data_IF_534214140446
#
_entry.id   IF_534214140446
#
_cell.length_a   1.000
_cell.length_b   1.000
_cell.length_c   1.000
_cell.angle_alpha   90.00
_cell.angle_beta   90.00
_cell.angle_gamma   90.00
#
_symmetry.space_group_name_H-M   'P 1'
#
loop_
_entity.id
_entity.type
_entity.pdbx_description
1 polymer ?
#
# COMPACT_ATOMS: atom_id res chain seq x y z
N UNK A 1 41.66 71.37 22.27
CA UNK A 1 40.48 70.73 22.67
C UNK A 1 39.54 70.21 21.39
N UNK A 2 40.29 69.76 20.04
CA UNK A 2 38.89 69.49 18.92
C UNK A 2 38.30 68.51 19.40
N UNK A 3 36.93 68.33 18.77
CA UNK A 3 35.86 67.23 19.33
C UNK A 3 35.54 66.44 18.36
N UNK A 4 35.99 64.73 19.00
CA UNK A 4 35.99 63.70 18.65
C UNK A 4 35.44 62.86 17.28
N UNK A 5 36.10 62.16 16.63
CA UNK A 5 35.48 61.64 15.27
C UNK A 5 33.95 61.12 15.56
N UNK A 6 33.47 61.60 16.27
CA UNK A 6 32.10 60.55 16.27
C UNK A 6 31.46 60.57 15.04
N UNK A 7 30.74 61.31 14.09
CA UNK A 7 30.58 62.44 13.32
C UNK A 7 30.91 61.46 12.12
N UNK A 8 31.99 60.91 11.60
CA UNK A 8 32.45 60.45 10.44
C UNK A 8 32.76 59.07 10.78
N UNK A 9 32.41 58.44 11.73
CA UNK A 9 32.56 57.09 12.12
C UNK A 9 30.60 56.69 12.02
N UNK A 10 29.74 57.35 12.33
CA UNK A 10 28.25 57.38 11.84
C UNK A 10 27.93 57.45 10.47
N UNK A 11 28.83 58.22 9.73
CA UNK A 11 27.74 58.50 8.47
C UNK A 11 29.25 56.97 7.49
N UNK A 12 30.20 56.80 7.73
CA UNK A 12 30.46 55.38 7.13
C UNK A 12 30.14 54.17 7.54
N UNK A 13 29.25 54.00 8.74
CA UNK A 13 28.49 52.81 9.32
C UNK A 13 27.38 52.74 8.63
N UNK A 14 26.54 53.94 8.43
CA UNK A 14 25.58 54.45 7.49
C UNK A 14 25.31 54.25 5.98
N UNK A 15 27.20 54.56 5.46
CA UNK A 15 27.18 53.69 3.97
C UNK A 15 26.83 52.70 3.99
N UNK A 16 27.98 51.73 5.00
CA UNK A 16 27.92 49.94 4.74
C UNK A 16 26.19 49.35 4.79
N UNK A 17 26.01 49.98 5.95
CA UNK A 17 24.72 49.95 6.24
C UNK A 17 23.40 49.86 5.11
N UNK A 18 23.77 51.00 4.45
CA UNK A 18 23.07 51.29 3.24
C UNK A 18 23.38 50.31 1.93
N UNK A 19 24.51 50.29 1.76
CA UNK A 19 24.76 49.43 0.55
C UNK A 19 24.74 47.70 1.22
N UNK A 20 24.92 47.69 1.95
CA UNK A 20 24.11 45.70 2.62
C UNK A 20 22.80 45.77 2.42
N UNK A 21 21.98 46.61 2.69
CA UNK A 21 20.45 46.48 2.88
C UNK A 21 19.98 46.97 1.04
N UNK A 22 20.53 47.76 0.37
CA UNK A 22 20.52 47.62 -1.05
C UNK A 22 20.85 46.58 -1.89
N UNK A 23 22.19 45.78 -1.73
CA UNK A 23 22.21 44.33 -2.11
C UNK A 23 21.10 43.53 -1.32
N UNK A 24 21.27 43.59 -0.41
CA UNK A 24 19.47 42.38 0.14
C UNK A 24 18.39 42.65 -0.53
N UNK A 25 17.92 44.09 -0.87
CA UNK A 25 16.95 43.83 -1.50
C UNK A 25 16.84 43.81 -3.29
N UNK A 26 18.35 44.23 -3.61
CA UNK A 26 18.06 43.73 -5.57
C UNK A 26 18.17 41.84 -5.37
N UNK A 27 18.86 41.48 -4.16
CA UNK A 27 18.62 39.94 -4.32
C UNK A 27 17.13 39.73 -3.84
N UNK A 28 16.66 40.03 -2.90
CA UNK A 28 15.27 39.95 -2.85
C UNK A 28 14.46 40.14 -3.80
N UNK A 29 14.42 41.13 -5.22
CA UNK A 29 13.83 41.45 -5.72
C UNK A 29 14.45 40.42 -6.94
N UNK A 30 15.60 39.79 -7.07
CA UNK A 30 16.05 38.96 -8.32
C UNK A 30 15.43 37.70 -7.78
N UNK A 31 15.44 37.08 -6.50
CA UNK A 31 14.94 35.93 -5.94
C UNK A 31 13.75 35.81 -6.05
N UNK A 32 12.57 37.00 -5.88
CA UNK A 32 11.52 36.92 -6.38
C UNK A 32 10.70 36.91 -7.87
N UNK A 33 11.61 37.39 -8.47
CA UNK A 33 11.47 37.58 -9.93
C UNK A 33 11.78 35.92 -10.44
N UNK A 34 12.89 35.68 -9.78
CA UNK A 34 13.02 34.11 -10.15
C UNK A 34 12.04 32.97 -9.90
N UNK A 35 11.97 33.37 -8.81
CA UNK A 35 10.21 32.18 -7.68
C UNK A 35 9.08 32.74 -8.88
N UNK A 36 9.09 33.88 -9.70
CA UNK A 36 7.88 34.02 -10.08
C UNK A 36 7.69 33.43 -11.59
N UNK A 37 9.13 33.43 -12.25
CA UNK A 37 8.99 32.63 -13.59
C UNK A 37 9.36 31.09 -13.05
N UNK A 38 9.36 30.62 -12.45
CA UNK A 38 10.04 29.52 -11.97
C UNK A 38 8.71 28.67 -11.84
N UNK A 39 7.97 29.59 -11.25
CA UNK A 39 5.70 29.22 -10.99
C UNK A 39 5.52 28.95 -12.46
N UNK A 40 5.75 30.30 -12.98
CA UNK A 40 4.85 30.11 -14.54
C UNK A 40 5.33 28.95 -15.41
N UNK A 41 7.10 28.72 -15.72
CA UNK A 41 7.26 26.98 -15.83
C UNK A 41 6.63 26.30 -15.69
N UNK A 42 6.67 26.14 -14.32
CA UNK A 42 6.02 25.06 -13.28
C UNK A 42 4.67 25.23 -13.83
N UNK A 43 3.74 26.13 -13.96
CA UNK A 43 2.28 25.58 -13.95
C UNK A 43 1.95 25.13 -15.87
N UNK A 44 2.94 26.30 -16.31
CA UNK A 44 2.67 25.90 -18.32
C UNK A 44 2.90 24.27 -18.78
N UNK A 45 4.35 23.91 -17.55
CA UNK A 45 4.59 22.65 -17.61
C UNK A 45 3.34 21.79 -17.34
N UNK A 46 2.89 22.04 -15.88
CA UNK A 46 1.61 21.12 -15.75
C UNK A 46 0.43 21.24 -16.67
N UNK A 47 0.14 22.15 -17.36
CA UNK A 47 -0.80 22.04 -18.15
C UNK A 47 -0.88 21.64 -19.65
N UNK A 48 0.67 21.85 -19.76
CA UNK A 48 1.30 20.63 -21.07
C UNK A 48 0.80 18.98 -20.41
N UNK A 49 1.58 18.67 -19.90
CA UNK A 49 1.78 17.24 -18.76
C UNK A 49 0.08 17.00 -18.90
N UNK A 50 -1.20 17.68 -18.56
CA UNK A 50 -2.25 17.54 -18.48
C UNK A 50 -3.06 17.10 -19.81
N UNK A 51 -2.11 18.06 -20.65
CA UNK A 51 -2.85 18.55 -22.17
C UNK A 51 -2.76 16.96 -22.73
N UNK A 52 -1.36 16.56 -22.63
CA UNK A 52 -0.70 15.22 -23.58
C UNK A 52 -1.48 14.00 -22.86
N UNK A 53 -1.40 13.87 -21.17
CA UNK A 53 -1.82 12.65 -20.87
C UNK A 53 -3.59 12.67 -21.28
N UNK A 54 -4.61 13.83 -21.49
CA UNK A 54 -5.84 13.49 -21.80
C UNK A 54 -6.14 13.43 -23.18
N UNK A 55 -5.02 13.97 -24.48
CA UNK A 55 -4.89 14.04 -25.53
C UNK A 55 -3.97 13.73 -26.10
N UNK A 56 -3.29 13.35 -25.76
CA UNK A 56 -1.90 12.39 -26.54
C UNK A 56 -1.09 13.30 -27.68
N UNK A 57 -1.86 15.19 -27.30
CA UNK A 57 -0.95 15.85 -27.93
C UNK A 57 -0.18 16.93 -27.41
N UNK A 58 0.82 18.04 -28.53
CA UNK A 58 1.97 18.78 -27.96
C UNK A 58 3.08 18.37 -27.44
N UNK A 59 3.30 16.66 -27.96
CA UNK A 59 4.52 16.29 -27.22
C UNK A 59 6.16 17.18 -27.26
N UNK A 60 5.81 17.66 -28.84
CA UNK A 60 6.70 18.71 -29.44
C UNK A 60 7.30 19.75 -28.10
N UNK A 61 5.95 20.63 -28.03
CA UNK A 61 6.25 21.63 -26.98
C UNK A 61 5.94 20.84 -25.51
N UNK A 62 5.80 20.18 -25.33
CA UNK A 62 5.83 19.74 -23.63
C UNK A 62 7.38 18.96 -23.97
N UNK A 63 8.48 18.41 -24.81
CA UNK A 63 9.88 18.05 -24.26
C UNK A 63 9.94 19.64 -24.19
N UNK A 64 10.14 20.73 -24.90
CA UNK A 64 10.52 22.03 -25.33
C UNK A 64 10.27 22.80 -23.66
N UNK A 65 8.95 23.13 -23.40
CA UNK A 65 8.65 22.79 -22.09
C UNK A 65 9.49 22.40 -20.52
N UNK A 66 9.94 21.14 -20.86
CA UNK A 66 10.19 19.97 -20.02
C UNK A 66 12.05 20.17 -20.26
N UNK A 67 12.78 20.59 -20.95
CA UNK A 67 13.86 21.06 -20.67
C UNK A 67 14.40 22.52 -20.81
N UNK A 68 13.42 23.17 -20.43
CA UNK A 68 13.64 24.64 -20.13
C UNK A 68 13.56 24.79 -18.68
N UNK A 69 12.56 24.16 -18.00
CA UNK A 69 11.90 24.17 -16.54
C UNK A 69 13.11 23.81 -16.09
N UNK A 70 13.36 24.40 -14.74
CA UNK A 70 14.27 23.82 -13.56
C UNK A 70 13.48 22.71 -12.71
N UNK A 71 14.51 22.28 -12.20
CA UNK A 71 14.45 20.81 -11.46
C UNK A 71 13.43 20.99 -10.41
N UNK A 72 13.28 21.49 -10.41
CA UNK A 72 11.64 21.90 -8.71
C UNK A 72 11.09 22.00 -9.61
N UNK A 73 10.65 22.69 -10.83
CA UNK A 73 9.75 22.86 -11.27
C UNK A 73 8.81 21.46 -12.01
N UNK A 74 9.93 20.59 -13.31
CA UNK A 74 10.12 19.48 -13.35
C UNK A 74 9.14 18.74 -12.76
N UNK A 75 9.93 18.55 -11.87
CA UNK A 75 9.11 17.46 -10.81
C UNK A 75 8.17 17.83 -10.02
N UNK A 76 8.05 19.19 -9.63
CA UNK A 76 6.81 19.41 -8.80
C UNK A 76 5.52 19.49 -10.28
N UNK A 77 5.88 19.41 -11.30
CA UNK A 77 4.85 19.52 -12.10
C UNK A 77 4.76 17.86 -12.54
N UNK A 78 5.38 16.97 -12.53
CA UNK A 78 5.37 15.85 -12.60
C UNK A 78 4.21 15.02 -11.07
N UNK A 79 4.94 15.38 -9.81
CA UNK A 79 4.35 15.05 -8.67
C UNK A 79 2.71 15.32 -8.62
N UNK A 80 2.33 16.49 -8.77
CA UNK A 80 1.25 17.36 -9.30
C UNK A 80 0.30 16.36 -10.15
N UNK A 81 0.83 15.77 -11.35
CA UNK A 81 0.05 14.60 -12.25
C UNK A 81 -0.70 13.83 -11.70
N UNK A 82 -1.86 14.30 -11.84
CA UNK A 82 -2.84 13.21 -11.13
C UNK A 82 -2.68 11.89 -11.52
N UNK A 83 -3.08 10.46 -11.09
CA UNK A 83 -2.91 9.17 -12.07
C UNK A 83 -4.34 9.27 -12.52
N UNK A 84 -4.07 9.47 -13.97
CA UNK A 84 -4.64 9.00 -14.77
C UNK A 84 -5.14 7.68 -15.62
N UNK A 85 -6.08 7.61 -16.38
CA UNK A 85 -6.79 6.51 -16.45
C UNK A 85 -6.02 5.48 -17.62
N UNK A 86 -4.74 6.47 -18.37
CA UNK A 86 -4.59 5.81 -19.52
C UNK A 86 -2.84 5.21 -19.41
N UNK A 87 -2.67 3.61 -19.56
CA UNK A 87 -1.48 3.37 -19.13
C UNK A 87 -0.56 3.68 -20.38
N UNK A 88 -0.98 3.30 -21.53
CA UNK A 88 -0.21 3.84 -23.01
C UNK A 88 0.36 5.01 -22.70
N UNK A 89 -0.13 5.82 -22.16
CA UNK A 89 0.05 7.82 -22.61
C UNK A 89 1.12 7.83 -21.91
N UNK A 90 0.96 7.47 -20.37
CA UNK A 90 1.84 7.29 -19.65
C UNK A 90 3.52 6.54 -20.27
N UNK A 91 3.57 5.42 -20.66
CA UNK A 91 4.30 4.77 -21.47
C UNK A 91 4.92 6.22 -22.30
N UNK A 92 4.44 6.61 -23.09
CA UNK A 92 4.74 7.58 -24.28
C UNK A 92 5.39 8.95 -23.28
N UNK A 93 4.77 9.62 -22.35
CA UNK A 93 5.04 10.48 -21.71
C UNK A 93 6.48 9.78 -20.61
N UNK A 94 6.51 8.89 -20.19
CA UNK A 94 8.13 8.32 -19.89
C UNK A 94 9.06 8.37 -21.20
N UNK A 95 8.79 8.08 -22.13
CA UNK A 95 9.63 7.80 -23.39
C UNK A 95 10.22 9.30 -23.88
N UNK A 96 8.93 10.00 -23.95
CA UNK A 96 9.36 11.39 -24.16
C UNK A 96 10.51 12.02 -22.99
N UNK A 97 9.99 12.10 -21.86
CA UNK A 97 10.65 12.76 -20.38
C UNK A 97 12.40 11.89 -20.27
N UNK A 98 12.39 10.64 -20.28
CA UNK A 98 13.17 9.62 -20.21
C UNK A 98 14.75 10.68 -20.71
N UNK A 99 14.70 11.00 -21.63
CA UNK A 99 16.34 11.92 -22.11
C UNK A 99 16.15 13.00 -21.55
N UNK A 100 15.05 13.28 -21.17
CA UNK A 100 15.55 15.14 -20.14
C UNK A 100 16.95 15.19 -18.90
N UNK A 101 17.38 15.98 -18.95
CA UNK A 101 18.43 16.19 -17.97
C UNK A 101 17.49 15.93 -16.58
N UNK A 102 16.59 16.25 -16.12
CA UNK A 102 15.94 16.27 -14.84
C UNK A 102 16.00 14.77 -14.59
N UNK A 103 15.14 13.95 -15.40
CA UNK A 103 15.12 12.34 -15.28
C UNK A 103 16.66 11.80 -15.50
N UNK A 104 17.83 12.14 -16.05
CA UNK A 104 18.82 11.37 -16.20
C UNK A 104 19.71 12.14 -14.92
N UNK A 105 19.45 13.10 -13.77
CA UNK A 105 19.88 13.36 -13.13
C UNK A 105 19.58 12.28 -11.95
N UNK A 106 18.33 12.54 -11.82
CA UNK A 106 17.89 11.24 -10.64
C UNK A 106 18.15 10.10 -11.18
N UNK A 107 18.53 9.49 -12.12
CA UNK A 107 18.78 8.12 -12.86
C UNK A 107 20.30 7.94 -11.96
N UNK A 108 20.89 9.21 -12.24
CA UNK A 108 22.33 9.26 -10.91
C UNK A 108 22.21 9.30 -10.02
N UNK A 109 21.54 9.99 -9.13
CA UNK A 109 21.60 9.90 -8.14
C UNK A 109 21.05 8.72 -7.19
N UNK A 110 20.68 7.71 -8.48
CA UNK A 110 20.20 6.68 -7.46
C UNK A 110 21.70 6.03 -6.83
N UNK A 111 22.80 6.37 -7.21
CA UNK A 111 23.97 5.84 -6.91
C UNK A 111 24.72 7.38 -5.80
N UNK A 112 24.23 8.16 -5.01
CA UNK A 112 24.23 9.15 -4.44
C UNK A 112 24.95 8.48 -2.90
N UNK A 113 25.88 9.42 -1.99
CA UNK A 113 26.40 8.66 -0.66
C UNK A 113 24.88 8.78 -0.01
N UNK A 114 24.21 9.69 -0.33
CA UNK A 114 23.18 9.82 0.88
C UNK A 114 21.74 9.05 0.76
N UNK A 115 21.72 8.13 1.29
CA UNK A 115 19.86 7.23 1.00
C UNK A 115 18.79 7.52 1.18
N UNK A 116 18.42 8.99 1.48
CA UNK A 116 17.75 10.05 1.44
C UNK A 116 17.46 10.47 0.00
N UNK A 117 18.98 10.60 -0.49
CA UNK A 117 18.69 11.42 -1.92
C UNK A 117 18.70 10.24 -3.28
N UNK A 118 19.06 9.02 -2.54
CA UNK A 118 18.79 7.74 -3.45
C UNK A 118 17.40 7.51 -2.83
N UNK A 119 16.64 7.44 -2.45
CA UNK A 119 15.08 7.29 -2.13
C UNK A 119 14.38 8.11 -2.70
N UNK A 120 14.63 9.49 -2.80
CA UNK A 120 13.79 10.65 -3.35
C UNK A 120 13.86 10.24 -4.80
N UNK A 121 15.09 9.72 -5.61
CA UNK A 121 15.74 9.78 -7.20
C UNK A 121 14.53 8.27 -7.34
N UNK A 122 14.65 7.62 -6.27
CA UNK A 122 13.53 6.14 -6.89
C UNK A 122 12.20 6.67 -6.97
N UNK A 123 11.69 7.33 -5.77
CA UNK A 123 10.02 7.86 -6.21
C UNK A 123 10.07 8.59 -7.11
N UNK A 124 10.59 9.71 -7.85
CA UNK A 124 10.51 10.31 -8.66
C UNK A 124 10.49 9.71 -10.07
N UNK A 125 11.51 8.62 -10.35
CA UNK A 125 12.09 7.87 -11.30
C UNK A 125 10.61 6.74 -11.56
N UNK A 126 9.97 6.70 -10.33
CA UNK A 126 8.76 5.97 -10.22
C UNK A 126 7.30 7.11 -10.97
N UNK A 127 7.81 7.97 -11.23
CA UNK A 127 6.90 8.71 -12.42
C UNK A 127 6.83 8.86 -13.66
N UNK A 128 7.82 8.22 -14.20
CA UNK A 128 8.24 8.24 -15.30
C UNK A 128 8.04 6.44 -15.62
N UNK A 129 6.85 6.18 -16.41
CA UNK A 129 6.84 5.06 -17.11
C UNK A 129 7.86 4.83 -18.51
N UNK A 130 8.79 4.55 -18.01
CA UNK A 130 10.41 4.62 -19.29
C UNK A 130 10.91 3.28 -19.21
N UNK A 131 12.02 2.50 -20.18
CA UNK A 131 12.25 1.62 -20.03
C UNK A 131 13.82 1.54 -18.86
N UNK A 132 14.68 2.59 -19.71
CA UNK A 132 15.68 2.95 -18.46
C UNK A 132 15.88 3.13 -17.25
N UNK A 133 14.61 4.13 -16.89
CA UNK A 133 14.23 4.42 -15.48
C UNK A 133 13.53 2.91 -14.67
N UNK A 134 12.90 1.84 -15.79
CA UNK A 134 12.64 0.77 -14.63
C UNK A 134 13.79 -0.24 -14.64
N UNK A 135 14.72 -0.09 -15.28
CA UNK A 135 16.06 -0.45 -15.43
C UNK A 135 17.05 -0.40 -14.18
N UNK A 136 17.23 1.40 -14.06
CA UNK A 136 17.64 1.97 -13.06
C UNK A 136 17.13 1.59 -11.59
N UNK A 137 16.00 1.49 -11.74
CA UNK A 137 15.18 1.23 -10.27
C UNK A 137 15.34 -0.04 -9.93
N UNK A 138 15.54 -0.97 -10.97
CA UNK A 138 15.55 -2.44 -10.21
C UNK A 138 16.98 -3.03 -9.91
N UNK A 139 18.21 -2.01 -10.94
CA UNK A 139 19.34 -1.99 -9.77
C UNK A 139 19.44 -1.57 -8.35
N UNK A 140 19.03 -0.12 -8.45
CA UNK A 140 18.91 0.39 -7.10
C UNK A 140 17.86 -0.35 -5.55
N UNK A 141 16.94 -1.26 -6.42
CA UNK A 141 16.41 -1.98 -5.28
C UNK A 141 17.25 -3.37 -4.84
N UNK A 142 17.61 -3.89 -5.91
CA UNK A 142 18.71 -5.07 -5.37
C UNK A 142 20.30 -4.20 -4.83
N UNK A 143 20.45 -3.28 -5.10
CA UNK A 143 21.87 -2.83 -4.42
C UNK A 143 21.90 -1.69 -3.38
N UNK A 144 20.34 -1.62 -2.70
CA UNK A 144 19.64 -0.59 -2.26
C UNK A 144 19.84 -0.82 -0.66
N UNK A 145 20.08 0.04 0.31
CA UNK A 145 19.51 0.39 1.94
C UNK A 145 18.41 -0.30 1.37
N UNK A 146 17.40 -0.86 2.84
CA UNK A 146 16.08 -0.73 2.79
C UNK A 146 14.86 0.38 2.36
N UNK A 147 15.25 1.10 2.87
CA UNK A 147 14.52 2.50 2.24
C UNK A 147 14.65 2.40 1.07
N UNK A 148 15.53 2.36 0.51
CA UNK A 148 16.06 2.81 -1.25
C UNK A 148 15.29 1.18 -2.07
N UNK A 149 15.39 0.06 -0.98
CA UNK A 149 14.88 -0.87 -1.62
C UNK A 149 13.06 -0.75 -1.54
N UNK A 150 12.76 -0.38 -1.03
CA UNK A 150 11.08 -0.41 -0.47
C UNK A 150 10.74 0.59 -1.40
N UNK A 151 11.22 2.18 -1.53
CA UNK A 151 11.03 3.11 -2.50
C UNK A 151 10.71 2.84 -4.02
N UNK A 152 12.17 2.00 -4.39
CA UNK A 152 12.43 1.16 -6.11
C UNK A 152 11.23 0.36 -5.81
N UNK A 153 10.87 -0.70 -4.95
CA UNK A 153 10.24 -1.50 -4.79
C UNK A 153 8.69 -0.91 -5.71
N UNK A 154 8.64 -0.12 -4.58
CA UNK A 154 7.01 0.50 -4.77
C UNK A 154 7.01 1.74 -6.05
N UNK A 155 8.35 1.96 -7.09
CA UNK A 155 8.14 2.59 -7.95
C UNK A 155 8.01 1.65 -8.92
N UNK A 156 8.53 0.25 -8.97
CA UNK A 156 8.45 -1.04 -9.93
C UNK A 156 7.73 -1.29 -9.84
N UNK A 157 6.38 -0.96 -8.30
CA UNK A 157 4.84 -1.85 -8.37
C UNK A 157 4.00 -1.18 -9.15
N UNK A 158 4.23 -0.01 -9.00
CA UNK A 158 3.16 1.27 -9.94
C UNK A 158 3.22 0.81 -11.52
N UNK A 159 4.44 0.27 -11.80
CA UNK A 159 4.72 0.55 -13.17
C UNK A 159 4.77 -1.43 -13.53
N UNK A 160 3.61 -1.99 -12.92
CA UNK A 160 3.51 -3.45 -13.04
C UNK A 160 4.91 -4.38 -13.36
N UNK A 161 6.33 -3.79 -12.68
CA UNK A 161 7.05 -4.81 -13.30
C UNK A 161 7.24 -6.04 -12.15
N UNK A 162 6.95 -6.94 -13.32
CA UNK A 162 6.96 -8.47 -13.01
C UNK A 162 8.30 -8.98 -12.00
N UNK A 163 9.10 -8.77 -12.74
CA UNK A 163 10.47 -9.00 -12.15
C UNK A 163 11.25 -8.58 -10.90
N UNK A 164 10.56 -7.53 -10.85
CA UNK A 164 10.54 -6.55 -9.32
C UNK A 164 9.74 -7.00 -8.55
N UNK A 165 8.75 -8.14 -8.45
CA UNK A 165 7.67 -8.73 -8.14
C UNK A 165 8.59 -10.10 -7.59
N UNK A 166 9.22 -10.39 -8.78
CA UNK A 166 9.88 -11.78 -8.37
C UNK A 166 10.66 -11.53 -7.31
N UNK A 167 11.55 -10.95 -7.82
CA UNK A 167 12.52 -10.44 -6.78
C UNK A 167 12.71 -9.78 -5.08
N UNK A 168 11.37 -9.55 -5.19
CA UNK A 168 11.31 -8.99 -3.78
C UNK A 168 10.33 -9.91 -3.15
N UNK A 169 9.97 -11.41 -3.57
CA UNK A 169 9.32 -12.36 -3.59
C UNK A 169 10.22 -13.40 -3.04
N UNK A 170 11.65 -13.44 -3.71
CA UNK A 170 12.83 -14.36 -3.57
C UNK A 170 13.69 -13.97 -2.40
N UNK A 171 13.79 -12.43 -2.25
CA UNK A 171 14.97 -11.80 -1.49
C UNK A 171 13.52 -11.28 -0.14
N UNK A 172 12.73 -11.88 0.56
CA UNK A 172 11.98 -11.35 1.64
C UNK A 172 12.62 -10.58 2.72
N UNK A 173 14.51 -10.84 3.14
CA UNK A 173 15.06 -10.13 4.13
C UNK A 173 15.78 -9.10 3.84
N UNK A 174 15.64 -8.64 2.57
CA UNK A 174 15.85 -7.03 1.63
C UNK A 174 14.52 -6.15 2.32
N UNK A 175 13.44 -6.93 2.68
CA UNK A 175 12.58 -5.80 3.47
C UNK A 175 11.92 -6.30 5.15
N UNK A 176 12.86 -6.93 5.69
CA UNK A 176 12.78 -7.70 6.55
C UNK A 176 12.27 -6.80 7.93
N UNK A 177 12.35 -5.03 7.98
CA UNK A 177 11.64 -4.23 8.88
C UNK A 177 10.34 -4.39 9.02
N UNK A 178 9.92 -4.58 7.54
CA UNK A 178 8.66 -4.05 6.73
C UNK A 178 8.04 -5.26 7.44
N UNK A 179 6.45 -5.22 8.21
CA UNK A 179 5.45 -5.43 9.05
C UNK A 179 4.63 -6.54 7.61
N UNK A 180 4.18 -7.38 7.62
CA UNK A 180 2.93 -8.30 7.14
C UNK A 180 2.54 -6.87 6.10
N UNK A 181 1.82 -6.29 6.83
CA UNK A 181 0.81 -5.35 6.27
C UNK A 181 1.43 -4.44 5.27
N UNK A 182 2.40 -4.35 5.38
CA UNK A 182 3.62 -3.21 5.21
C UNK A 182 3.68 -4.35 3.41
N UNK A 183 4.34 -4.87 3.73
CA UNK A 183 4.48 -5.64 2.51
C UNK A 183 3.27 -6.33 1.27
N UNK A 184 1.74 -6.47 2.39
CA UNK A 184 1.05 -6.79 1.40
C UNK A 184 0.40 -5.70 0.74
N UNK A 185 0.82 -4.36 1.32
CA UNK A 185 0.27 -2.83 0.51
C UNK A 185 1.40 -3.33 -0.28
N UNK A 186 2.53 -3.01 -0.52
CA UNK A 186 3.33 -3.25 -1.47
C UNK A 186 2.99 -4.20 -2.49
N UNK A 187 2.90 -5.44 -2.45
CA UNK A 187 2.25 -6.93 -3.58
C UNK A 187 1.54 -6.18 -3.78
N UNK A 188 0.38 -5.68 -3.42
CA UNK A 188 -1.10 -5.22 -3.79
C UNK A 188 -0.76 -4.24 -4.88
N UNK A 189 0.52 -3.31 -4.60
CA UNK A 189 0.65 -1.99 -5.70
C UNK A 189 1.02 -2.63 -6.76
N UNK A 190 1.59 -4.18 -7.19
CA UNK A 190 2.07 -4.72 -8.61
C UNK A 190 0.51 -4.75 -9.16
N UNK A 191 -0.88 -4.96 -8.41
CA UNK A 191 -1.85 -5.27 -9.28
C UNK A 191 -2.47 -6.75 -9.53
N UNK A 192 -3.64 -6.82 -10.42
CA UNK A 192 -4.16 -7.61 -10.86
C UNK A 192 -3.20 -8.93 -11.57
N UNK A 193 -2.27 -8.24 -12.57
CA UNK A 193 -1.00 -9.00 -13.01
C UNK A 193 -0.53 -9.89 -11.93
N UNK A 194 0.12 -9.09 -11.08
CA UNK A 194 1.05 -9.52 -9.86
C UNK A 194 0.13 -10.89 -8.62
N UNK A 195 -0.92 -11.16 -8.84
CA UNK A 195 -1.56 -11.73 -8.03
C UNK A 195 -1.64 -13.44 -8.60
N UNK A 196 -0.99 -13.71 -9.95
CA UNK A 196 -1.13 -14.88 -10.59
C UNK A 196 0.61 -15.33 -10.24
N UNK A 197 1.21 -14.45 -10.25
CA UNK A 197 2.59 -14.90 -9.78
C UNK A 197 2.58 -14.83 -8.10
N UNK A 198 1.92 -14.17 -7.16
CA UNK A 198 1.40 -14.89 -6.08
C UNK A 198 1.06 -15.91 -5.74
N UNK A 199 -0.28 -16.30 -6.08
CA UNK A 199 -0.58 -17.62 -6.53
C UNK A 199 0.61 -18.79 -6.34
N UNK A 200 1.29 -18.99 -6.99
CA UNK A 200 2.17 -19.50 -8.43
C UNK A 200 3.38 -19.87 -6.63
N UNK A 201 3.76 -18.55 -6.30
CA UNK A 201 4.96 -18.75 -5.08
C UNK A 201 4.22 -19.12 -4.01
N UNK A 202 2.93 -19.17 -3.60
CA UNK A 202 2.50 -19.33 -2.34
C UNK A 202 1.87 -20.83 -2.78
N UNK A 203 1.68 -21.36 -3.92
CA UNK A 203 1.76 -22.71 -4.33
C UNK A 203 3.03 -23.46 -4.11
N UNK A 204 4.04 -22.88 -4.72
CA UNK A 204 5.37 -23.42 -4.42
C UNK A 204 5.94 -23.75 -2.98
N UNK A 205 5.31 -22.73 -1.87
CA UNK A 205 5.59 -23.10 -0.47
C UNK A 205 7.29 -22.36 -0.61
N UNK A 206 7.30 -22.52 1.22
CA UNK A 206 8.62 -22.13 1.21
C UNK A 206 9.50 -20.69 1.52
N UNK A 207 8.27 -19.75 1.23
CA UNK A 207 8.40 -18.39 2.41
C UNK A 207 8.46 -18.37 4.21
N UNK A 208 8.72 -17.36 4.63
CA UNK A 208 8.57 -17.31 5.59
C UNK A 208 7.01 -16.81 6.20
N UNK A 209 6.43 -17.18 7.36
CA UNK A 209 5.27 -16.97 7.99
C UNK A 209 4.88 -15.31 7.83
N UNK A 210 5.89 -14.30 7.92
CA UNK A 210 5.01 -12.95 7.66
C UNK A 210 5.24 -12.50 6.31
N UNK A 211 5.52 -13.45 5.20
CA UNK A 211 5.06 -13.49 3.47
C UNK A 211 4.27 -14.21 2.99
N UNK A 212 4.12 -15.18 4.11
CA UNK A 212 3.08 -15.83 3.20
C UNK A 212 1.58 -14.98 3.47
N UNK A 213 1.81 -14.95 4.98
CA UNK A 213 0.39 -14.04 5.67
C UNK A 213 0.33 -12.84 4.53
N UNK A 214 1.17 -11.98 3.91
CA UNK A 214 0.96 -10.62 3.06
C UNK A 214 0.74 -11.81 1.82
N UNK A 215 1.17 -12.80 1.38
CA UNK A 215 0.50 -12.69 -0.17
C UNK A 215 -1.00 -13.24 -0.12
N UNK A 216 -1.08 -14.31 1.19
CA UNK A 216 -2.45 -14.33 1.55
C UNK A 216 -3.59 -13.65 1.77
N UNK A 217 -3.01 -12.25 1.92
CA UNK A 217 -4.05 -11.00 2.51
C UNK A 217 -4.05 -10.37 0.99
N UNK A 218 -2.96 -10.23 0.71
CA UNK A 218 -3.22 -9.85 -1.03
C UNK A 218 -3.76 -10.80 -1.82
N UNK A 219 -3.90 -11.62 -1.82
CA UNK A 219 -4.69 -12.70 -2.57
C UNK A 219 -6.05 -13.00 -2.46
N UNK A 220 -6.47 -12.57 -1.39
CA UNK A 220 -8.17 -12.50 -0.73
C UNK A 220 -8.32 -11.32 -1.86
N UNK A 221 -7.74 -9.96 -0.74
CA UNK A 221 -8.39 -8.95 -1.28
C UNK A 221 -8.11 -8.57 -2.83
N UNK A 222 -7.55 -8.77 -3.66
CA UNK A 222 -7.22 -8.96 -5.04
C UNK A 222 -8.35 -10.12 -6.01
N UNK A 223 -9.25 -10.76 -4.96
CA UNK A 223 -10.37 -11.71 -5.36
C UNK A 223 -9.67 -12.96 -6.33
N UNK A 224 -8.71 -13.34 -6.09
CA UNK A 224 -7.80 -14.33 -6.86
C UNK A 224 -8.14 -15.73 -6.19
N UNK A 225 -9.56 -16.25 -6.66
CA UNK A 225 -10.53 -17.41 -6.31
C UNK A 225 -9.60 -18.61 -6.87
N UNK A 226 -8.44 -18.69 -7.94
CA UNK A 226 -8.21 -19.73 -8.30
C UNK A 226 -6.47 -19.95 -7.42
N UNK A 227 -6.63 -19.03 -6.05
CA UNK A 227 -5.21 -19.30 -4.98
C UNK A 227 -6.34 -20.03 -4.16
N UNK A 228 -7.23 -20.17 -4.04
CA UNK A 228 -8.03 -20.83 -2.66
C UNK A 228 -7.69 -22.26 -2.36
N UNK A 229 -7.08 -23.10 -3.43
CA UNK A 229 -6.57 -24.74 -2.80
C UNK A 229 -5.57 -24.24 -2.32
N UNK A 230 -4.50 -23.23 -2.70
CA UNK A 230 -2.98 -22.65 -1.98
C UNK A 230 -3.61 -21.87 -0.54
N UNK A 231 -4.07 -21.54 -0.63
CA UNK A 231 -4.76 -20.54 0.85
C UNK A 231 -5.19 -21.86 1.56
N UNK A 232 -6.07 -23.09 1.21
CA UNK A 232 -6.86 -23.66 2.10
C UNK A 232 -5.68 -24.27 2.87
N UNK A 233 -4.42 -24.88 2.30
CA UNK A 233 -3.21 -25.60 3.04
C UNK A 233 -2.79 -24.87 3.60
N UNK A 234 -2.69 -23.51 3.74
CA UNK A 234 -2.23 -22.84 4.90
C UNK A 234 -3.08 -22.73 6.33
N UNK A 235 -4.79 -23.19 6.01
CA UNK A 235 -5.37 -23.53 7.39
C UNK A 235 -4.35 -24.11 8.47
N UNK A 236 -3.44 -25.42 7.77
CA UNK A 236 -2.90 -26.30 8.93
C UNK A 236 -1.11 -25.26 9.44
N UNK A 237 -1.39 -24.29 8.81
CA UNK A 237 0.66 -23.77 8.76
C UNK A 237 0.42 -23.49 10.50
N UNK A 238 1.82 -24.02 10.77
CA UNK A 238 2.06 -23.76 12.33
C UNK A 238 2.19 -22.58 12.96
N UNK A 239 1.93 -21.28 11.99
CA UNK A 239 2.08 -20.11 12.62
C UNK A 239 0.71 -19.62 12.93
N UNK A 240 0.07 -19.38 13.84
CA UNK A 240 -1.61 -18.74 13.80
C UNK A 240 -1.84 -17.32 13.15
N UNK A 241 -0.73 -16.59 12.72
CA UNK A 241 -1.16 -15.42 11.79
C UNK A 241 -1.29 -15.48 10.71
N UNK A 242 -0.91 -16.80 10.16
CA UNK A 242 -1.08 -17.15 8.74
C UNK A 242 -2.38 -17.85 8.61
N UNK A 243 -3.02 -18.63 9.56
CA UNK A 243 -3.91 -19.68 9.24
C UNK A 243 -4.74 -18.48 9.81
N UNK A 244 -4.95 -17.67 10.36
CA UNK A 244 -5.82 -16.35 10.60
C UNK A 244 -5.93 -15.42 9.34
N UNK A 245 -5.08 -15.15 8.56
CA UNK A 245 -5.02 -14.61 7.28
C UNK A 245 -5.57 -15.52 6.05
N UNK A 246 -5.31 -17.33 6.51
CA UNK A 246 -5.88 -17.73 5.41
C UNK A 246 -7.82 -17.86 5.53
N UNK A 247 -7.90 -18.42 6.49
CA UNK A 247 -9.51 -18.04 6.83
C UNK A 247 -9.88 -17.01 6.35
N UNK A 248 -9.70 -15.49 6.87
CA UNK A 248 -10.29 -14.88 6.47
C UNK A 248 -9.93 -14.59 4.99
N UNK A 249 -9.12 -14.74 3.94
CA UNK A 249 -8.68 -14.73 2.70
C UNK A 249 -9.52 -15.46 2.07
N UNK A 250 -9.91 -16.48 2.45
CA UNK A 250 -11.17 -18.08 1.69
C UNK A 250 -12.34 -17.81 2.10
N UNK A 251 -12.72 -16.63 3.02
CA UNK A 251 -13.91 -15.59 3.56
C UNK A 251 -14.30 -14.71 2.42
N UNK A 252 -13.21 -13.78 1.82
CA UNK A 252 -13.19 -12.94 1.00
C UNK A 252 -13.32 -13.32 -0.28
N UNK A 253 -12.38 -14.41 -0.75
CA UNK A 253 -12.66 -15.03 -1.96
C UNK A 253 -13.91 -15.91 -2.48
N UNK A 254 -15.01 -16.04 -0.87
CA UNK A 254 -16.15 -16.42 -1.44
C UNK A 254 -16.30 -17.90 -2.27
N UNK A 255 -15.61 -18.28 -1.62
CA UNK A 255 -15.35 -20.06 -1.90
C UNK A 255 -16.22 -21.04 -0.96
N UNK A 256 -17.30 -21.36 -1.72
CA UNK A 256 -18.09 -22.31 -1.13
C UNK A 256 -17.36 -23.47 -1.00
N UNK A 257 -16.79 -23.56 -1.86
CA UNK A 257 -15.95 -25.57 -1.64
C UNK A 257 -14.86 -25.34 -0.40
N UNK A 258 -14.58 -23.90 0.12
CA UNK A 258 -13.59 -24.16 1.56
C UNK A 258 -14.43 -24.73 2.74
N UNK A 259 -15.96 -24.44 2.84
CA UNK A 259 -16.87 -24.51 4.38
C UNK A 259 -15.99 -25.60 4.76
N UNK A 260 -16.09 -26.80 4.55
CA UNK A 260 -15.67 -27.86 5.09
C UNK A 260 -14.05 -27.91 5.72
N UNK A 261 -13.16 -27.28 5.29
CA UNK A 261 -12.12 -27.00 5.47
C UNK A 261 -12.17 -25.43 7.20
N UNK A 262 -13.20 -24.47 6.85
CA UNK A 262 -13.49 -23.80 7.94
C UNK A 262 -14.20 -24.18 8.94
N UNK A 263 -14.68 -25.72 9.03
CA UNK A 263 -15.73 -26.02 9.86
C UNK A 263 -14.40 -26.56 10.40
N UNK A 264 -13.49 -27.21 9.84
CA UNK A 264 -12.89 -27.93 10.34
C UNK A 264 -11.49 -26.95 11.44
N UNK A 265 -11.53 -25.36 11.21
CA UNK A 265 -10.96 -24.37 11.78
C UNK A 265 -11.84 -24.05 13.33
N UNK A 266 -13.07 -24.31 13.23
CA UNK A 266 -13.60 -24.51 14.30
C UNK A 266 -13.39 -24.82 15.70
N UNK A 267 -12.19 -26.04 15.69
CA UNK A 267 -11.53 -26.40 16.36
C UNK A 267 -10.43 -26.20 16.62
N UNK A 268 -9.82 -25.21 15.89
CA UNK A 268 -8.17 -24.67 16.07
C UNK A 268 -7.77 -24.39 17.72
N UNK A 269 -6.69 -24.67 17.99
CA UNK A 269 -5.80 -24.62 19.42
C UNK A 269 -6.25 -23.06 19.49
N UNK A 270 -6.07 -22.29 19.07
CA UNK A 270 -5.80 -20.32 18.87
C UNK A 270 -7.42 -19.95 18.79
N UNK A 271 -7.50 -19.40 19.46
CA UNK A 271 -9.34 -18.66 19.40
C UNK A 271 -9.21 -17.76 18.76
N UNK A 272 -8.34 -16.94 18.13
CA UNK A 272 -8.56 -16.06 16.95
C UNK A 272 -8.72 -16.72 15.53
N UNK A 273 -8.44 -17.95 15.26
CA UNK A 273 -8.50 -18.62 14.18
C UNK A 273 -9.77 -19.31 14.13
N UNK A 274 -10.34 -20.07 15.18
CA UNK A 274 -11.59 -20.04 15.67
C UNK A 274 -12.98 -19.28 15.07
N UNK A 275 -12.71 -18.02 16.25
CA UNK A 275 -13.34 -16.61 16.02
C UNK A 275 -13.62 -16.51 14.54
N UNK A 276 -12.51 -16.37 13.95
CA UNK A 276 -12.57 -15.66 12.27
C UNK A 276 -13.02 -17.21 11.28
N UNK A 277 -12.87 -18.79 11.81
CA UNK A 277 -13.67 -19.39 11.02
C UNK A 277 -14.88 -19.14 10.98
N UNK A 278 -15.99 -19.28 12.45
CA UNK A 278 -17.72 -19.04 12.44
C UNK A 278 -17.56 -17.76 12.10
N UNK A 279 -17.00 -16.37 11.79
CA UNK A 279 -17.27 -15.47 11.23
C UNK A 279 -17.79 -15.45 9.06
N UNK A 280 -16.55 -16.57 9.11
CA UNK A 280 -16.14 -16.72 7.55
C UNK A 280 -17.43 -17.73 7.53
N UNK A 281 -17.52 -18.68 7.78
CA UNK A 281 -19.13 -19.56 7.64
C UNK A 281 -20.13 -18.87 7.68
N UNK A 282 -20.31 -17.95 8.28
CA UNK A 282 -21.81 -17.58 8.44
C UNK A 282 -21.85 -16.26 7.18
N UNK A 283 -20.55 -15.45 6.56
CA UNK A 283 -20.49 -14.77 5.75
C UNK A 283 -20.72 -15.75 4.42
N UNK A 284 -20.98 -17.23 4.46
CA UNK A 284 -20.11 -17.96 3.11
C UNK A 284 -22.33 -18.81 2.98
N UNK A 285 -22.75 -17.96 3.74
CA UNK A 285 -24.28 -19.12 4.02
C UNK A 285 -23.92 -20.72 3.92
N UNK A 286 -22.76 -21.21 5.03
CA UNK A 286 -22.67 -22.34 4.69
C UNK A 286 -23.35 -23.67 6.09
N UNK A 287 -24.47 -23.66 5.90
CA UNK A 287 -25.57 -24.64 6.23
C UNK A 287 -25.23 -25.91 6.96
N UNK A 288 -24.04 -26.25 6.39
CA UNK A 288 -23.56 -27.14 6.93
C UNK A 288 -22.78 -27.21 8.43
N UNK A 289 -22.61 -25.64 8.57
CA UNK A 289 -22.00 -25.45 10.05
C UNK A 289 -22.61 -25.17 10.95
N UNK A 290 -24.08 -25.14 11.19
CA UNK A 290 -24.87 -24.97 11.92
C UNK A 290 -24.63 -25.98 13.18
N UNK A 291 -24.16 -26.94 12.98
CA UNK A 291 -24.32 -27.67 14.41
C UNK A 291 -22.34 -27.41 14.86
N UNK A 292 -22.03 -27.18 13.87
CA UNK A 292 -20.70 -27.01 14.80
C UNK A 292 -20.35 -25.17 15.38
N UNK A 293 -21.21 -24.56 14.63
CA UNK A 293 -21.14 -23.17 15.45
C UNK A 293 -22.15 -22.85 16.35
N UNK A 294 -22.70 -23.81 16.66
CA UNK A 294 -23.86 -24.08 17.98
C UNK A 294 -23.09 -25.01 19.06
N UNK A 295 -22.14 -25.85 18.69
CA UNK A 295 -21.23 -26.14 19.76
C UNK A 295 -19.95 -24.81 20.22
N UNK A 296 -19.88 -23.95 18.90
CA UNK A 296 -19.04 -22.58 19.30
C UNK A 296 -19.26 -21.87 20.33
N UNK A 297 -21.08 -21.62 20.37
CA UNK A 297 -21.46 -20.91 21.74
C UNK A 297 -20.77 -21.45 23.20
N UNK A 298 -20.54 -22.64 22.93
CA UNK A 298 -19.81 -23.04 24.57
C UNK A 298 -18.19 -22.91 24.55
N UNK A 299 -17.83 -21.86 23.61
CA UNK A 299 -16.45 -22.14 23.70
C UNK A 299 -15.96 -20.84 24.64
N UNK A 300 -14.75 -21.39 25.14
CA UNK A 300 -14.33 -20.82 26.47
C UNK A 300 -13.99 -18.73 26.06
N UNK A 301 -13.48 -18.98 24.84
CA UNK A 301 -13.51 -17.76 24.16
C UNK A 301 -14.66 -16.71 24.10
N UNK A 302 -15.00 -15.27 24.47
CA UNK A 302 -16.17 -14.53 24.18
C UNK A 302 -16.22 -14.07 22.89
N UNK A 303 -15.00 -13.90 22.17
CA UNK A 303 -14.92 -13.77 20.44
C UNK A 303 -15.62 -14.73 19.89
N UNK A 304 -15.09 -15.85 19.94
CA UNK A 304 -15.34 -16.97 19.44
C UNK A 304 -17.13 -17.15 19.42
N UNK A 305 -17.49 -17.23 20.67
CA UNK A 305 -19.22 -17.42 21.27
C UNK A 305 -19.92 -16.40 20.09
N UNK A 306 -19.34 -14.67 20.86
CA UNK A 306 -20.48 -13.66 19.65
C UNK A 306 -20.07 -14.53 18.31
N UNK A 307 -19.05 -14.75 17.64
CA UNK A 307 -18.60 -15.00 16.09
C UNK A 307 -19.65 -16.21 15.81
N UNK A 308 -19.95 -16.96 16.69
CA UNK A 308 -20.74 -18.00 16.41
C UNK A 308 -22.23 -18.12 16.29
N UNK A 309 -22.53 -17.49 17.47
CA UNK A 309 -23.96 -16.82 17.28
C UNK A 309 -24.25 -15.71 16.64
N UNK A 310 -23.73 -15.37 15.82
CA UNK A 310 -23.87 -14.39 14.60
C UNK A 310 -23.92 -15.12 13.31
N UNK A 311 -22.86 -15.67 13.32
CA UNK A 311 -22.58 -17.06 12.28
C UNK A 311 -24.32 -17.85 12.38
N UNK A 312 -24.67 -17.92 13.31
CA UNK A 312 -25.59 -18.72 13.13
C UNK A 312 -26.92 -18.28 12.85
N UNK A 313 -26.99 -16.61 13.34
CA UNK A 313 -28.28 -15.58 12.85
C UNK A 313 -28.01 -15.76 11.33
N UNK A 314 -27.04 -15.52 10.32
CA UNK A 314 -27.09 -14.86 9.17
C UNK A 314 -27.23 -16.47 8.23
N UNK A 315 -27.21 -17.79 9.10
CA UNK A 315 -27.96 -19.18 8.27
C UNK A 315 -29.21 -19.23 8.41
N UNK A 316 -30.21 -17.77 8.97
CA UNK A 316 -31.31 -17.88 8.74
C UNK A 316 -32.13 -19.39 9.75
N UNK A 317 -33.22 -19.81 9.29
CA UNK A 317 -34.10 -20.34 10.57
C UNK A 317 -33.22 -21.62 10.92
N UNK A 318 -32.27 -22.53 10.33
CA UNK A 318 -31.51 -23.24 11.30
C UNK A 318 -30.73 -22.97 12.57
N UNK A 319 -30.23 -21.51 11.83
CA UNK A 319 -29.46 -21.03 12.72
C UNK A 319 -30.08 -20.60 14.01
N UNK A 320 -31.30 -19.74 13.59
CA UNK A 320 -31.88 -19.46 14.56
C UNK A 320 -32.59 -19.80 15.45
N UNK A 321 -32.88 -21.26 15.02
CA UNK A 321 -33.43 -22.51 15.71
C UNK A 321 -32.51 -23.12 16.79
N UNK A 322 -31.22 -23.19 16.57
CA UNK A 322 -29.88 -23.94 16.80
C UNK A 322 -29.67 -22.69 18.52
N UNK A 323 -30.08 -21.12 17.93
CA UNK A 323 -29.88 -20.03 19.19
C UNK A 323 -30.62 -20.20 20.08
N UNK A 324 -31.98 -20.62 19.86
CA UNK A 324 -33.43 -20.74 20.74
C UNK A 324 -33.01 -21.67 21.77
N UNK A 325 -32.83 -22.89 21.00
CA UNK A 325 -32.27 -24.34 22.17
C UNK A 325 -31.09 -23.97 23.01
N UNK A 326 -30.06 -23.42 22.22
CA UNK A 326 -28.92 -23.03 23.03
C UNK A 326 -29.44 -22.26 24.04
N UNK A 327 -29.94 -20.93 23.91
CA UNK A 327 -30.95 -20.15 25.45
C UNK A 327 -31.37 -20.73 26.32
N UNK A 328 -32.35 -21.63 25.43
CA UNK A 328 -33.56 -22.54 26.56
C UNK A 328 -32.96 -23.49 27.64
N UNK A 329 -32.34 -24.37 26.99
CA UNK A 329 -31.85 -25.62 27.04
C UNK A 329 -30.17 -25.44 27.42
N UNK A 330 -28.98 -25.01 27.31
CA UNK A 330 -27.48 -25.02 27.36
C UNK A 330 -27.73 -24.67 28.59
N UNK A 331 -26.49 -25.92 29.14
CA UNK A 331 -26.14 -26.00 30.49
C UNK A 331 -24.93 -24.97 30.95
N UNK A 332 -24.82 -24.49 30.12
CA UNK A 332 -23.71 -23.11 29.94
C UNK A 332 -24.33 -21.96 30.10
N UNK A 333 -24.22 -21.08 31.28
CA UNK A 333 -24.48 -19.82 31.56
C UNK A 333 -24.29 -19.15 30.15
N UNK A 334 -22.91 -18.88 29.72
CA UNK A 334 -22.37 -17.97 28.67
C UNK A 334 -23.10 -18.12 27.07
N UNK A 335 -23.39 -19.53 27.17
CA UNK A 335 -24.08 -20.02 25.94
C UNK A 335 -25.17 -19.33 26.06
N UNK A 336 -26.16 -19.70 27.19
CA UNK A 336 -27.62 -19.11 27.34
C UNK A 336 -27.94 -17.62 26.72
N UNK A 337 -26.54 -16.87 27.39
CA UNK A 337 -26.72 -15.53 27.54
C UNK A 337 -26.45 -14.80 25.84
N UNK A 338 -25.44 -15.41 25.26
CA UNK A 338 -24.91 -14.92 24.03
C UNK A 338 -25.94 -15.33 23.37
N UNK A 339 -26.46 -16.62 23.08
CA UNK A 339 -27.67 -16.78 21.95
C UNK A 339 -29.16 -16.09 22.48
N UNK A 340 -29.30 -15.31 23.80
CA UNK A 340 -30.26 -14.54 24.10
C UNK A 340 -30.33 -13.23 23.17
N UNK A 341 -29.33 -12.83 23.84
CA UNK A 341 -28.53 -11.76 23.40
C UNK A 341 -28.39 -11.62 21.29
N UNK A 342 -27.89 -12.77 21.06
CA UNK A 342 -28.15 -12.54 19.76
C UNK A 342 -29.30 -12.38 18.67
N UNK A 343 -30.39 -13.29 19.37
CA UNK A 343 -31.52 -13.01 19.15
C UNK A 343 -32.47 -11.98 19.60
N UNK A 344 -31.83 -11.32 20.72
CA UNK A 344 -32.76 -9.89 21.08
C UNK A 344 -31.79 -8.47 20.09
N UNK A 345 -31.35 -9.00 19.33
CA UNK A 345 -30.62 -7.83 18.00
C UNK A 345 -29.69 -7.32 19.20
N UNK A 346 -29.21 -7.60 20.05
CA UNK A 346 -27.83 -7.03 20.78
C UNK A 346 -26.55 -7.24 19.70
N UNK A 347 -25.82 -6.48 19.12
CA UNK A 347 -25.06 -5.49 18.87
C UNK A 347 -24.78 -5.16 17.50
N UNK A 348 -24.37 -3.73 17.22
CA UNK A 348 -24.10 -2.89 16.23
C UNK A 348 -23.41 -3.49 15.25
N UNK A 349 -24.17 -3.65 13.64
CA UNK A 349 -23.73 -4.22 12.64
C UNK A 349 -22.21 -3.70 12.30
N UNK A 350 -21.90 -2.86 12.60
CA UNK A 350 -20.61 -2.41 12.51
C UNK A 350 -19.45 -3.19 13.03
N UNK A 351 -19.88 -4.31 13.65
CA UNK A 351 -18.37 -5.24 14.03
C UNK A 351 -18.69 -6.73 13.38
N UNK A 352 -19.31 -6.39 12.28
CA UNK A 352 -19.78 -7.84 11.33
C UNK A 352 -18.71 -7.93 10.10
#
# INVERSE_FOLDING_TARGET
MPPAPASTFLLAAGGIVATIALAYLIARRVRRGARHRARESAQRLSDLLRVFVAAGSGGRELRRAARAADHRAFWGALESLAPGPDPARRSMLGELLERNRHALAERRALRDDSPWRRELAARRLGLLSAPGARRALRRAMVLGPEPVTLAAALALARLRDRRALRWVLAHPEALARRTPRALAALLRSFGRPGLAILAEVLERGGADARLERAMIETLGLGGRRTAAAAIERRLAAANTDVRVAAVRALSRLGVAEAAPALIACLADPEWPVRAQAARALGLAGAAAAVAPLAAGLTDREWWVRRHAAYALLALGEAGRAALLQAAAASPDPYARDIASEALAGGFPRSAA
#
